data_IF_238056971761
#
_entry.id   IF_238056971761
#
_cell.length_a   1.000
_cell.length_b   1.000
_cell.length_c   1.000
_cell.angle_alpha   90.00
_cell.angle_beta   90.00
_cell.angle_gamma   90.00
#
_symmetry.space_group_name_H-M   'P 1'
#
loop_
_entity.id
_entity.type
_entity.pdbx_description
1 polymer ?
#
# COMPACT_ATOMS: atom_id res chain seq x y z
N UNK A 1 -0.80 -6.18 -2.09
CA UNK A 1 -1.94 -6.62 -1.21
C UNK A 1 -0.88 -7.14 -0.18
N UNK A 2 -0.15 -8.50 -0.33
CA UNK A 2 0.72 -9.50 0.03
C UNK A 2 1.91 -9.04 1.18
N UNK A 3 2.24 -7.76 0.30
CA UNK A 3 3.13 -6.94 0.66
C UNK A 3 2.62 -6.60 2.33
N UNK A 4 1.66 -5.75 2.33
CA UNK A 4 0.46 -5.43 3.66
C UNK A 4 0.75 -6.11 4.58
N UNK A 5 -0.04 -7.50 3.93
CA UNK A 5 -0.49 -8.67 4.96
C UNK A 5 1.02 -8.89 5.93
N UNK A 6 1.92 -8.94 4.59
CA UNK A 6 2.83 -9.59 5.45
C UNK A 6 3.98 -8.90 6.43
N UNK A 7 4.00 -7.53 6.30
CA UNK A 7 4.36 -6.73 7.10
C UNK A 7 3.94 -6.43 8.46
N UNK A 8 2.40 -6.58 8.38
CA UNK A 8 1.43 -6.32 9.06
C UNK A 8 1.73 -7.43 10.60
N UNK A 9 1.19 -8.90 9.60
CA UNK A 9 1.74 -9.80 10.43
C UNK A 9 3.27 -10.14 11.13
N UNK A 10 4.06 -10.16 10.47
CA UNK A 10 5.33 -9.70 11.08
C UNK A 10 5.55 -8.67 12.48
N UNK A 11 4.63 -7.55 12.04
CA UNK A 11 4.72 -6.50 12.94
C UNK A 11 4.01 -6.99 14.27
N UNK A 12 2.42 -7.60 14.02
CA UNK A 12 2.39 -8.45 15.10
C UNK A 12 2.48 -9.07 16.03
N UNK A 13 3.51 -10.12 14.92
CA UNK A 13 3.86 -11.22 15.91
C UNK A 13 5.09 -10.74 16.87
N UNK A 14 5.55 -9.77 16.55
CA UNK A 14 7.04 -9.30 17.01
C UNK A 14 6.72 -8.14 18.41
N UNK A 15 5.79 -7.70 17.94
CA UNK A 15 5.36 -6.42 18.75
C UNK A 15 3.94 -6.19 19.08
N UNK A 16 2.95 -6.61 18.46
CA UNK A 16 1.37 -6.91 18.60
C UNK A 16 1.05 -7.96 19.88
N UNK A 17 2.00 -8.78 20.25
CA UNK A 17 1.22 -9.99 21.21
C UNK A 17 2.66 -9.34 22.31
N UNK A 18 3.60 -8.66 22.31
CA UNK A 18 4.43 -8.16 23.11
C UNK A 18 4.17 -7.21 24.30
N UNK A 19 4.39 -7.26 25.65
CA UNK A 19 3.84 -6.47 26.62
C UNK A 19 5.28 -5.35 26.42
N UNK A 20 5.65 -4.78 25.44
CA UNK A 20 6.26 -2.82 25.21
C UNK A 20 5.57 -2.46 25.67
N UNK A 21 6.29 -1.43 25.84
CA UNK A 21 5.53 0.23 26.23
C UNK A 21 5.30 0.80 25.16
N UNK A 22 4.42 1.35 25.13
CA UNK A 22 3.35 2.07 23.65
C UNK A 22 4.62 2.96 23.01
N UNK A 23 5.59 3.55 23.55
CA UNK A 23 6.17 4.44 22.98
C UNK A 23 7.65 3.56 22.41
N UNK A 24 7.96 2.29 22.88
CA UNK A 24 8.88 1.91 22.07
C UNK A 24 8.03 1.10 20.87
N UNK A 25 6.73 0.15 21.30
CA UNK A 25 6.64 -0.88 20.41
C UNK A 25 5.96 0.10 18.92
N UNK A 26 5.03 1.90 18.99
CA UNK A 26 4.74 2.22 17.86
C UNK A 26 6.07 2.31 16.66
N UNK A 27 7.17 3.13 17.16
CA UNK A 27 8.08 3.29 15.90
C UNK A 27 8.39 2.05 15.60
N UNK A 28 8.53 0.72 16.64
CA UNK A 28 9.12 -0.68 16.14
C UNK A 28 8.58 -1.21 15.33
N UNK A 29 6.57 -0.86 15.22
CA UNK A 29 6.08 -1.38 14.35
C UNK A 29 6.15 -0.53 13.05
N UNK A 30 6.17 0.38 12.91
CA UNK A 30 6.22 1.36 11.73
C UNK A 30 7.62 0.88 10.66
N UNK A 31 9.08 0.93 11.95
CA UNK A 31 9.89 0.14 11.22
C UNK A 31 10.06 -1.09 10.91
N UNK A 32 9.17 -2.32 11.63
CA UNK A 32 9.51 -3.46 10.75
C UNK A 32 8.36 -3.50 9.88
N UNK A 33 7.75 -2.94 9.52
CA UNK A 33 6.47 -2.76 8.74
C UNK A 33 6.91 -2.37 7.29
N UNK A 34 7.94 -1.21 7.23
CA UNK A 34 9.23 -0.88 6.24
C UNK A 34 9.90 -1.55 5.98
N UNK A 35 10.81 -2.64 6.79
CA UNK A 35 11.65 -3.41 6.25
C UNK A 35 11.39 -4.58 5.63
N UNK A 36 10.08 -5.19 6.42
CA UNK A 36 9.84 -6.97 5.54
C UNK A 36 8.87 -6.36 4.38
N UNK A 37 8.35 -5.24 4.31
CA UNK A 37 7.60 -4.50 3.31
C UNK A 37 9.02 -4.31 2.15
N UNK A 38 9.81 -3.95 2.23
CA UNK A 38 10.56 -3.52 1.43
C UNK A 38 11.65 -4.64 1.22
N UNK A 39 11.80 -5.88 2.26
CA UNK A 39 12.21 -7.52 1.62
C UNK A 39 11.47 -7.77 0.51
N UNK A 40 10.09 -7.94 0.88
CA UNK A 40 9.25 -8.45 0.21
C UNK A 40 8.84 -7.78 -1.45
N UNK A 41 9.13 -6.40 -1.55
CA UNK A 41 9.46 -6.36 -3.01
C UNK A 41 10.49 -6.16 -3.51
N UNK A 42 11.67 -6.24 -2.57
CA UNK A 42 13.06 -6.38 -2.78
C UNK A 42 13.34 -7.83 -3.53
N UNK A 43 12.64 -8.83 -3.26
CA UNK A 43 12.45 -10.39 -3.55
C UNK A 43 12.09 -10.22 -5.37
N UNK A 44 10.56 -9.47 -5.37
CA UNK A 44 10.18 -9.48 -6.38
C UNK A 44 11.26 -8.71 -7.50
N UNK A 45 11.52 -7.49 -6.93
CA UNK A 45 12.77 -6.99 -7.86
C UNK A 45 14.25 -7.74 -8.10
N UNK A 46 14.63 -8.45 -7.09
CA UNK A 46 15.58 -9.53 -8.06
C UNK A 46 15.20 -10.29 -8.43
N UNK A 47 13.96 -10.94 -8.45
CA UNK A 47 13.38 -12.11 -9.27
C UNK A 47 14.12 -11.68 -10.65
N UNK A 48 13.05 -10.52 -11.18
CA UNK A 48 12.85 -9.60 -12.16
C UNK A 48 14.29 -9.61 -12.37
N UNK A 49 15.34 -8.52 -12.26
CA UNK A 49 16.59 -8.63 -12.42
C UNK A 49 17.70 -9.93 -12.74
N UNK A 50 16.99 -11.03 -11.54
CA UNK A 50 18.64 -12.19 -11.69
C UNK A 50 17.50 -13.18 -13.04
N UNK A 51 16.27 -13.23 -12.98
CA UNK A 51 15.83 -14.24 -14.29
C UNK A 51 14.74 -13.49 -14.84
N UNK A 52 14.86 -12.27 -15.43
CA UNK A 52 13.98 -12.01 -16.53
C UNK A 52 12.44 -11.89 -16.06
N UNK A 53 12.07 -12.23 -15.01
CA UNK A 53 10.70 -12.85 -14.70
C UNK A 53 9.54 -11.83 -15.11
N UNK A 54 8.53 -11.67 -15.19
CA UNK A 54 7.66 -10.56 -15.26
C UNK A 54 7.30 -10.22 -14.26
N UNK A 55 7.48 -9.02 -13.83
CA UNK A 55 6.99 -8.54 -12.16
C UNK A 55 5.47 -8.78 -12.31
N UNK A 56 4.44 -8.47 -12.69
CA UNK A 56 2.96 -8.87 -12.34
C UNK A 56 2.93 -9.87 -12.11
N UNK A 57 3.76 -11.44 -12.82
CA UNK A 57 3.24 -12.73 -12.70
C UNK A 57 4.02 -13.17 -10.84
N UNK A 58 5.17 -12.38 -11.05
CA UNK A 58 5.86 -12.82 -9.63
C UNK A 58 4.99 -12.27 -8.39
N UNK A 59 4.70 -10.90 -8.41
CA UNK A 59 4.01 -10.40 -7.81
C UNK A 59 2.69 -11.06 -7.15
N UNK A 60 2.09 -11.28 -8.08
CA UNK A 60 0.03 -12.04 -7.77
C UNK A 60 0.92 -13.21 -7.24
N UNK A 61 1.96 -14.05 -7.18
CA UNK A 61 2.26 -15.49 -6.86
C UNK A 61 3.13 -15.48 -5.51
N UNK A 62 3.87 -14.10 -5.53
CA UNK A 62 3.82 -13.60 -4.04
C UNK A 62 2.73 -13.41 -2.86
N UNK A 63 1.91 -12.73 -3.69
CA UNK A 63 0.73 -12.04 -2.63
C UNK A 63 -0.08 -13.89 -2.53
N UNK A 64 -0.43 -14.62 -3.57
CA UNK A 64 -0.85 -16.57 -2.87
C UNK A 64 0.32 -16.26 -1.42
N UNK A 65 1.01 -16.88 -1.60
CA UNK A 65 2.03 -17.31 -0.93
C UNK A 65 1.77 -16.65 0.26
N UNK A 66 2.39 -15.72 0.42
CA UNK A 66 2.00 -14.72 1.86
C UNK A 66 0.84 -14.82 2.40
N UNK A 67 -0.25 -14.71 1.54
CA UNK A 67 -1.79 -15.25 2.02
C UNK A 67 -1.77 -16.73 2.65
N UNK A 68 -1.49 -17.35 1.75
CA UNK A 68 -1.65 -18.97 2.17
C UNK A 68 -0.57 -19.07 3.40
N UNK A 69 0.81 -18.62 3.69
CA UNK A 69 1.61 -18.99 4.91
C UNK A 69 1.06 -18.20 5.81
N UNK A 70 0.95 -16.65 5.86
CA UNK A 70 -0.06 -15.80 7.38
C UNK A 70 -0.98 -16.67 7.58
N UNK A 71 -1.96 -17.05 6.53
CA UNK A 71 -3.15 -18.11 7.00
C UNK A 71 -2.90 -19.24 7.96
N UNK A 72 -1.93 -19.61 7.55
CA UNK A 72 -1.39 -20.85 8.29
C UNK A 72 -1.50 -20.25 9.38
N UNK A 73 0.05 -19.48 9.90
CA UNK A 73 0.54 -19.34 11.21
C UNK A 73 -0.86 -18.81 12.04
N UNK A 74 -1.51 -18.31 11.21
CA UNK A 74 -3.02 -17.34 12.12
C UNK A 74 -4.10 -18.69 12.60
N UNK A 75 -3.62 -19.64 11.52
CA UNK A 75 -4.86 -21.06 12.56
C UNK A 75 -4.09 -21.60 13.29
N UNK A 76 -3.14 -21.87 13.18
CA UNK A 76 -2.39 -22.67 14.33
C UNK A 76 -1.92 -21.92 15.20
N UNK A 77 -1.30 -20.75 15.29
CA UNK A 77 -1.14 -20.05 16.65
C UNK A 77 -1.50 -19.27 17.05
N UNK A 78 -2.36 -18.47 16.18
CA UNK A 78 -2.68 -17.08 17.12
C UNK A 78 -4.89 -16.90 16.69
N UNK A 79 -5.19 -18.23 16.29
CA UNK A 79 -6.33 -18.11 16.31
C UNK A 79 -7.65 -17.98 17.13
N UNK A 80 -8.47 -16.73 17.05
CA UNK A 80 -9.45 -16.68 18.38
C UNK A 80 -10.71 -17.62 18.19
N UNK A 81 -10.89 -19.11 19.08
CA UNK A 81 -11.71 -19.98 18.83
C UNK A 81 -13.33 -18.64 18.66
N UNK A 82 -13.64 -18.01 18.96
CA UNK A 82 -14.95 -17.01 18.88
C UNK A 82 -15.13 -16.30 17.36
N UNK A 83 -14.18 -15.34 16.98
CA UNK A 83 -14.21 -14.52 15.91
C UNK A 83 -13.90 -15.63 14.60
N UNK A 84 -12.90 -16.45 14.81
CA UNK A 84 -11.92 -16.87 13.73
C UNK A 84 -11.36 -15.86 12.99
N UNK A 85 -10.92 -15.36 13.75
CA UNK A 85 -9.48 -14.48 13.60
C UNK A 85 -8.73 -13.82 13.68
N UNK A 86 -7.69 -13.44 13.37
CA UNK A 86 -6.21 -13.66 15.21
C UNK A 86 -6.93 -12.74 15.90
N UNK A 87 -5.85 -13.24 17.24
CA UNK A 87 -6.34 -12.47 18.46
C UNK A 87 -6.00 -10.91 18.55
N UNK A 88 -6.72 -10.12 19.01
CA UNK A 88 -6.80 -8.80 19.10
C UNK A 88 -5.43 -8.37 19.22
N UNK A 89 -4.89 -7.44 18.43
CA UNK A 89 -3.65 -6.56 18.57
C UNK A 89 -4.00 -5.76 20.22
N UNK A 90 -2.81 -5.56 20.94
CA UNK A 90 -2.44 -5.25 22.30
C UNK A 90 -2.57 -3.56 22.02
N UNK A 91 -3.15 -2.80 23.07
CA UNK A 91 -3.70 -1.45 23.08
C UNK A 91 -2.13 -0.72 22.96
N UNK A 92 -0.94 -1.53 23.69
CA UNK A 92 0.10 -0.66 22.97
C UNK A 92 0.76 -0.39 21.50
N UNK A 93 0.82 -1.81 21.13
CA UNK A 93 1.05 -1.74 19.56
C UNK A 93 0.29 -1.36 18.55
N UNK A 94 -1.14 -1.15 18.86
CA UNK A 94 -2.29 -0.05 17.93
C UNK A 94 -1.52 1.46 17.76
N UNK A 95 -2.07 1.30 16.41
CA UNK A 95 -1.22 2.65 15.88
C UNK A 95 -2.44 3.65 16.02
N UNK A 96 -2.94 4.14 16.57
CA UNK A 96 -4.03 5.41 17.78
C UNK A 96 -3.22 6.49 18.21
N UNK A 97 -3.23 7.84 17.96
CA UNK A 97 -2.82 8.52 19.02
C UNK A 97 -3.18 9.18 19.92
N UNK A 98 -4.54 8.98 19.98
CA UNK A 98 -4.96 9.38 21.40
C UNK A 98 -6.49 8.90 21.26
N UNK A 99 -7.15 8.61 22.46
CA UNK A 99 -8.89 8.51 22.63
C UNK A 99 -9.45 10.01 22.75
N UNK A 100 -9.50 10.47 21.97
CA UNK A 100 -10.14 11.99 22.26
C UNK A 100 -11.58 12.09 22.60
N UNK A 101 -11.92 12.11 24.00
CA UNK A 101 -13.61 12.03 23.90
C UNK A 101 -13.54 13.56 23.89
N UNK A 102 -14.75 13.31 22.61
CA UNK A 102 -14.89 14.90 22.34
C UNK A 102 -16.55 15.24 22.82
N UNK A 103 -16.86 15.34 23.98
CA UNK A 103 -18.16 14.63 24.43
C UNK A 103 -18.10 13.51 24.35
N UNK A 104 -19.80 13.14 24.37
CA UNK A 104 -19.89 11.84 23.95
C UNK A 104 -19.27 11.08 22.75
N UNK A 105 -18.65 11.42 21.89
CA UNK A 105 -18.35 10.53 21.07
C UNK A 105 -16.38 10.79 20.62
N UNK A 106 -16.17 9.00 20.74
CA UNK A 106 -14.73 8.76 20.55
C UNK A 106 -14.33 8.73 19.69
N UNK A 107 -13.41 9.98 19.16
CA UNK A 107 -12.75 9.90 18.16
C UNK A 107 -11.26 9.34 18.45
N UNK A 108 -11.32 8.52 17.55
CA UNK A 108 -9.69 7.48 17.28
C UNK A 108 -9.27 8.12 16.05
N UNK A 109 -8.14 9.13 16.68
CA UNK A 109 -7.41 9.50 15.65
C UNK A 109 -5.89 8.80 15.02
N UNK A 110 -6.30 8.16 13.96
CA UNK A 110 -5.32 7.43 13.53
C UNK A 110 -4.13 7.82 13.25
N UNK A 111 -2.93 7.69 13.95
CA UNK A 111 -1.76 7.85 13.42
C UNK A 111 -1.03 7.41 12.20
N UNK A 112 -1.67 6.24 11.30
CA UNK A 112 -1.62 6.47 10.17
C UNK A 112 -1.68 7.59 9.11
N UNK A 113 -2.11 8.62 9.62
CA UNK A 113 -2.34 9.95 8.67
C UNK A 113 -1.46 10.44 8.63
N UNK A 114 -0.36 10.69 9.95
CA UNK A 114 1.01 11.26 10.22
C UNK A 114 2.06 10.50 9.74
N UNK A 115 1.88 9.13 9.67
CA UNK A 115 3.10 8.62 8.42
C UNK A 115 2.48 8.15 7.17
N UNK A 116 1.53 8.68 6.89
CA UNK A 116 1.23 8.56 5.57
C UNK A 116 1.23 9.99 4.69
N UNK A 117 1.53 11.06 5.63
CA UNK A 117 2.16 12.47 5.72
C UNK A 117 3.15 12.63 5.39
N UNK A 118 4.19 11.90 6.23
CA UNK A 118 5.30 11.58 6.44
C UNK A 118 6.09 10.73 4.79
N UNK A 119 5.36 9.74 4.67
CA UNK A 119 5.94 9.11 3.68
C UNK A 119 5.56 9.53 2.05
N UNK A 120 4.75 10.59 1.95
CA UNK A 120 3.97 11.07 0.32
C UNK A 120 5.36 12.21 0.78
N UNK A 121 5.79 13.04 1.69
CA UNK A 121 6.98 14.02 1.64
C UNK A 121 8.31 13.62 1.14
N UNK A 122 8.50 12.19 2.30
CA UNK A 122 9.84 10.91 1.99
C UNK A 122 9.79 11.37 0.33
N UNK A 123 8.76 10.57 -0.15
CA UNK A 123 8.52 10.14 -1.98
C UNK A 123 8.63 11.65 -2.36
N UNK A 124 7.97 12.84 -2.31
CA UNK A 124 8.33 13.89 -2.81
C UNK A 124 9.75 14.90 -2.92
N UNK A 125 10.03 14.24 -1.64
CA UNK A 125 12.03 14.10 -1.98
C UNK A 125 12.66 13.91 -2.29
N UNK A 126 12.50 12.43 -1.91
CA UNK A 126 13.23 11.40 -2.74
C UNK A 126 13.25 11.63 -4.30
N UNK A 127 12.03 11.54 -5.19
CA UNK A 127 11.96 11.73 -6.52
C UNK A 127 11.85 12.99 -6.99
N UNK A 128 11.96 14.00 -6.11
CA UNK A 128 12.39 15.46 -6.52
C UNK A 128 13.85 16.08 -6.26
N UNK A 129 14.31 15.27 -4.96
CA UNK A 129 15.59 16.26 -4.80
C UNK A 129 17.13 15.25 -4.78
N UNK A 130 17.07 13.42 -4.72
CA UNK A 130 18.41 12.70 -5.21
C UNK A 130 18.17 11.84 -6.40
N UNK A 131 19.56 11.86 -6.08
CA UNK A 131 20.13 11.14 -7.50
C UNK A 131 19.21 9.70 -7.65
N UNK A 132 19.13 8.76 -6.57
CA UNK A 132 18.29 7.95 -6.52
C UNK A 132 16.77 8.00 -7.50
N UNK A 133 16.63 9.25 -7.11
CA UNK A 133 15.09 9.40 -7.81
C UNK A 133 14.78 10.18 -9.31
N UNK A 134 16.03 10.46 -9.41
CA UNK A 134 16.36 10.75 -11.07
C UNK A 134 16.73 9.71 -11.83
N UNK A 135 17.78 8.67 -11.39
CA UNK A 135 17.61 7.26 -12.06
C UNK A 135 16.67 6.27 -12.19
N UNK A 136 15.57 6.09 -10.98
CA UNK A 136 14.55 6.13 -10.87
C UNK A 136 13.86 6.44 -12.25
N UNK A 137 13.51 8.16 -12.33
CA UNK A 137 12.62 8.28 -13.14
C UNK A 137 13.54 8.13 -14.90
N UNK A 138 14.82 8.37 -14.68
CA UNK A 138 15.37 7.85 -16.12
C UNK A 138 15.12 6.21 -16.95
N UNK A 139 15.28 5.63 -15.66
CA UNK A 139 15.47 3.63 -16.20
C UNK A 139 13.68 3.82 -16.46
N UNK A 140 12.52 4.61 -15.70
CA UNK A 140 11.09 4.13 -16.18
C UNK A 140 10.71 5.35 -17.59
N UNK A 141 12.00 6.13 -18.33
CA UNK A 141 11.35 6.93 -19.40
C UNK A 141 12.39 6.29 -20.70
N UNK A 142 13.68 5.22 -19.83
CA UNK A 142 13.93 4.12 -21.17
C UNK A 142 15.01 3.70 -20.72
N UNK A 143 14.91 2.23 -20.43
CA UNK A 143 15.85 1.47 -19.64
C UNK A 143 17.49 1.54 -20.56
N UNK A 144 17.40 1.74 -22.00
CA UNK A 144 18.61 1.56 -22.66
C UNK A 144 19.17 2.76 -22.70
N UNK A 145 18.28 3.90 -22.86
CA UNK A 145 18.76 5.26 -22.69
C UNK A 145 19.62 5.37 -21.77
N UNK A 146 19.01 4.98 -20.61
CA UNK A 146 19.57 5.16 -19.18
C UNK A 146 20.91 4.44 -18.97
N UNK A 147 20.73 3.01 -20.07
CA UNK A 147 21.72 2.63 -19.70
C UNK A 147 23.26 3.03 -20.64
N UNK A 148 23.35 3.46 -21.36
CA UNK A 148 23.97 4.14 -21.94
C UNK A 148 24.51 5.42 -21.26
N UNK A 149 23.47 5.93 -20.80
CA UNK A 149 24.25 7.53 -19.44
C UNK A 149 24.87 6.79 -18.33
N UNK A 150 25.07 5.63 -18.25
CA UNK A 150 26.06 4.82 -17.09
C UNK A 150 25.31 4.08 -15.61
N UNK A 151 23.46 4.48 -16.26
CA UNK A 151 22.80 3.88 -15.03
C UNK A 151 22.88 2.50 -14.78
N UNK A 152 23.47 1.86 -13.64
CA UNK A 152 22.67 0.64 -13.42
C UNK A 152 21.60 0.22 -13.45
N UNK A 153 20.75 0.00 -14.59
CA UNK A 153 19.34 -0.47 -14.11
C UNK A 153 18.94 -1.56 -13.69
N UNK A 154 19.38 -2.45 -13.46
CA UNK A 154 19.24 -3.67 -12.90
C UNK A 154 19.24 -3.49 -11.25
N UNK A 155 19.92 -2.73 -10.87
CA UNK A 155 20.14 -2.16 -9.71
C UNK A 155 19.04 -1.41 -9.02
N UNK A 156 19.06 -0.37 -9.85
CA UNK A 156 18.13 0.73 -9.47
C UNK A 156 16.74 0.43 -9.85
N UNK A 157 16.21 -0.57 -10.85
CA UNK A 157 14.59 -1.58 -10.47
C UNK A 157 14.61 -2.42 -9.54
N UNK A 158 15.36 -3.43 -8.70
CA UNK A 158 15.52 -3.87 -7.44
C UNK A 158 15.04 -2.39 -6.30
N UNK A 159 16.13 -1.08 -6.45
CA UNK A 159 15.91 -0.57 -5.49
C UNK A 159 14.47 0.47 -5.24
N UNK A 160 14.04 0.80 -6.91
CA UNK A 160 12.84 1.24 -6.72
C UNK A 160 11.59 -0.11 -6.24
N UNK A 161 11.60 -1.14 -6.68
CA UNK A 161 10.80 -2.28 -6.16
C UNK A 161 11.07 -2.48 -4.31
N UNK A 162 12.16 -2.14 -4.02
CA UNK A 162 12.29 -2.26 -2.28
C UNK A 162 11.80 -0.86 -1.59
N UNK A 163 11.89 0.18 -2.31
CA UNK A 163 10.77 1.73 -1.84
C UNK A 163 9.16 1.16 -1.94
N UNK A 164 8.92 0.93 -2.92
CA UNK A 164 7.56 0.79 -3.31
C UNK A 164 7.23 -0.44 -2.10
N UNK A 165 7.84 -1.56 -2.44
CA UNK A 165 7.35 -2.82 -0.59
C UNK A 165 7.58 -1.81 0.46
N UNK A 166 8.31 -0.98 0.57
CA UNK A 166 8.90 -0.60 2.07
C UNK A 166 7.12 0.53 2.57
N UNK A 167 6.90 0.78 1.27
CA UNK A 167 5.29 2.00 1.41
C UNK A 167 4.61 1.35 1.50
N UNK A 168 4.30 -0.24 0.51
CA UNK A 168 2.96 -0.81 1.03
C UNK A 168 3.13 -1.48 2.19
N UNK A 169 4.28 -2.01 3.11
CA UNK A 169 4.46 -2.06 4.27
C UNK A 169 4.28 -1.24 5.25
N UNK A 170 4.34 0.11 5.15
CA UNK A 170 3.96 0.94 6.02
C UNK A 170 2.33 1.00 6.11
N UNK A 171 1.67 1.06 4.35
CA UNK A 171 0.02 1.07 4.29
C UNK A 171 -0.06 0.02 4.98
N UNK A 172 0.14 -1.06 5.31
CA UNK A 172 -0.17 -2.25 5.98
C UNK A 172 -0.25 -2.38 7.12
N UNK A 173 0.95 -2.05 7.96
CA UNK A 173 0.54 -1.98 9.13
C UNK A 173 -0.54 -0.59 9.87
N UNK A 174 -0.44 0.16 9.19
CA UNK A 174 -1.40 1.42 9.21
C UNK A 174 -2.84 0.94 9.53
N UNK A 175 -3.08 0.00 8.03
CA UNK A 175 -4.63 -0.95 8.30
C UNK A 175 -4.57 -1.58 8.70
N UNK A 176 -4.17 -2.87 9.27
CA UNK A 176 -4.18 -3.95 10.10
C UNK A 176 -4.36 -3.53 11.80
N UNK A 177 -3.11 -2.50 12.06
CA UNK A 177 -2.87 -2.37 13.64
C UNK A 177 -3.41 -0.66 13.89
N UNK A 178 -3.53 -0.12 12.57
CA UNK A 178 -4.14 1.19 12.91
C UNK A 178 -5.87 1.35 13.19
N UNK A 179 -6.33 0.75 12.04
CA UNK A 179 -7.81 0.51 11.41
C UNK A 179 -8.62 -0.84 11.88
N UNK A 180 -8.01 -1.92 12.08
CA UNK A 180 -8.71 -2.76 12.26
C UNK A 180 -7.42 -3.27 13.62
N UNK A 181 -7.78 -4.30 14.56
CA UNK A 181 -7.62 -4.58 15.30
C UNK A 181 -7.03 -6.18 15.33
N UNK A 182 -7.42 -6.29 14.41
CA UNK A 182 -7.06 -8.07 13.84
C UNK A 182 -6.97 -8.46 12.40
N UNK A 183 -6.26 -9.60 12.04
CA UNK A 183 -6.73 -10.06 11.00
C UNK A 183 -7.31 -11.42 10.47
N UNK A 184 -8.12 -11.13 9.43
CA UNK A 184 -8.32 -12.43 8.58
C UNK A 184 -7.83 -13.47 7.76
N UNK A 185 -7.72 -14.96 8.40
CA UNK A 185 -7.14 -15.55 7.44
C UNK A 185 -7.78 -15.65 6.03
N UNK A 186 -7.12 -15.95 5.39
CA UNK A 186 -7.28 -15.71 3.53
C UNK A 186 -7.92 -15.18 3.30
N UNK A 187 -7.78 -13.59 3.54
CA UNK A 187 -8.41 -12.33 3.53
C UNK A 187 -7.35 -11.39 3.01
N UNK A 188 -7.00 -10.94 1.63
CA UNK A 188 -5.95 -9.95 1.27
C UNK A 188 -6.90 -8.98 0.76
N UNK A 189 -6.42 -7.72 1.88
CA UNK A 189 -7.30 -6.10 1.73
C UNK A 189 -6.77 -5.94 -0.14
N UNK A 190 -8.24 -5.52 -0.54
CA UNK A 190 -8.80 -5.06 -1.71
C UNK A 190 -8.23 -3.58 -2.00
N UNK A 191 -7.47 -2.41 -0.93
CA UNK A 191 -7.05 -1.62 -0.72
C UNK A 191 -5.55 -1.56 -1.82
N UNK A 192 -4.77 -2.49 -1.97
CA UNK A 192 -3.51 -2.96 -3.36
C UNK A 192 -4.11 -2.83 -4.36
N UNK A 193 -5.10 -3.47 -4.58
CA UNK A 193 -5.96 -3.26 -5.91
C UNK A 193 -6.74 -1.69 -6.37
N UNK A 194 -7.13 -1.23 -5.43
CA UNK A 194 -7.56 0.14 -5.37
C UNK A 194 -6.61 1.20 -5.31
N UNK A 195 -5.74 0.76 -4.84
CA UNK A 195 -4.21 1.70 -5.11
C UNK A 195 -3.88 1.71 -6.43
N UNK A 196 -4.43 0.42 -7.48
CA UNK A 196 -3.84 1.06 -8.59
C UNK A 196 -4.60 2.09 -9.66
N UNK A 197 -5.98 1.97 -9.22
CA UNK A 197 -6.96 3.07 -9.35
C UNK A 197 -6.14 4.63 -9.31
N UNK A 198 -6.09 4.79 -7.69
CA UNK A 198 -5.47 5.70 -6.88
C UNK A 198 -3.93 6.52 -8.38
N UNK A 199 -3.66 5.36 -8.39
CA UNK A 199 -2.23 5.99 -9.21
C UNK A 199 -2.70 6.76 -10.37
N UNK A 200 -3.41 5.69 -11.34
CA UNK A 200 -3.69 6.22 -12.46
C UNK A 200 -4.46 7.42 -12.50
N UNK A 201 -5.81 7.47 -11.78
CA UNK A 201 -6.09 8.68 -11.35
C UNK A 201 -5.18 9.85 -11.23
N UNK A 202 -4.43 9.64 -10.23
CA UNK A 202 -3.42 10.92 -9.61
C UNK A 202 -1.99 11.10 -10.70
N UNK A 203 -2.17 10.62 -11.88
CA UNK A 203 -0.76 10.61 -12.95
C UNK A 203 -0.04 10.48 -12.49
N UNK A 204 0.11 8.94 -11.51
CA UNK A 204 1.92 8.87 -10.79
C UNK A 204 2.24 10.17 -10.15
N UNK A 205 2.08 10.97 -9.91
CA UNK A 205 2.27 12.15 -8.94
C UNK A 205 2.13 12.10 -7.53
N UNK A 206 2.80 11.80 -6.88
CA UNK A 206 2.57 11.78 -5.26
C UNK A 206 1.38 13.11 -4.62
N UNK A 207 1.43 13.30 -5.27
CA UNK A 207 -0.08 14.87 -4.88
C UNK A 207 -1.00 14.58 -5.24
N UNK A 208 -0.98 14.43 -6.93
CA UNK A 208 -2.27 13.61 -7.14
C UNK A 208 -2.62 12.12 -6.78
N UNK A 209 -2.25 11.57 -6.28
CA UNK A 209 -2.21 10.47 -5.79
C UNK A 209 -2.94 10.97 -4.28
N UNK A 210 -3.09 11.84 -3.21
CA UNK A 210 -3.17 12.28 -2.74
C UNK A 210 -4.88 12.73 -2.18
N UNK A 211 -5.67 13.21 -3.50
CA UNK A 211 -6.57 13.76 -4.20
C UNK A 211 -7.80 12.64 -4.58
N UNK A 212 -6.79 11.67 -5.15
CA UNK A 212 -7.52 10.87 -6.25
C UNK A 212 -7.75 9.58 -4.94
N UNK A 213 -7.01 9.21 -4.31
CA UNK A 213 -7.37 8.80 -2.99
C UNK A 213 -8.16 9.35 -1.90
N UNK A 214 -8.08 10.11 -1.30
CA UNK A 214 -9.73 11.26 -0.78
C UNK A 214 -11.01 11.19 -1.88
N UNK A 215 -10.76 10.80 -3.41
CA UNK A 215 -12.00 10.45 -4.04
C UNK A 215 -12.19 9.20 -4.13
N UNK A 216 -11.65 8.60 -4.46
CA UNK A 216 -12.01 7.05 -4.15
C UNK A 216 -12.83 6.67 -2.79
N UNK A 217 -11.68 7.22 -2.11
CA UNK A 217 -12.25 6.58 -0.24
C UNK A 217 -13.66 7.09 -0.13
N UNK A 218 -14.05 8.22 -0.26
CA UNK A 218 -15.33 8.89 -0.81
C UNK A 218 -16.34 7.73 -0.81
N UNK A 219 -16.09 7.80 -2.34
CA UNK A 219 -17.43 6.84 -3.37
C UNK A 219 -16.92 5.11 -2.82
N UNK A 220 -15.90 4.91 -1.83
CA UNK A 220 -15.93 3.20 -1.16
C UNK A 220 -17.22 3.44 -0.02
N UNK A 221 -16.56 4.53 1.10
CA UNK A 221 -17.74 4.63 1.81
C UNK A 221 -18.81 4.90 1.82
N UNK A 222 -18.91 6.29 1.23
CA UNK A 222 -20.15 6.48 0.40
C UNK A 222 -21.03 5.01 -0.28
N UNK A 223 -20.61 4.59 -0.69
CA UNK A 223 -21.47 3.16 -1.17
C UNK A 223 -21.82 2.18 -0.08
N UNK A 224 -20.71 1.81 0.80
CA UNK A 224 -21.24 1.49 2.14
C UNK A 224 -22.42 1.85 2.77
N UNK A 225 -22.21 3.02 3.14
CA UNK A 225 -23.80 3.89 3.68
C UNK A 225 -24.57 3.51 2.94
N UNK A 226 -24.80 4.07 1.79
CA UNK A 226 -25.88 3.43 1.13
C UNK A 226 -26.54 2.33 1.16
N UNK A 227 -25.47 1.09 1.20
CA UNK A 227 -26.00 -0.03 1.23
C UNK A 227 -26.47 -0.06 2.58
N UNK A 228 -26.23 0.33 3.89
CA UNK A 228 -26.69 0.05 4.94
C UNK A 228 -27.71 0.83 5.15
N UNK A 229 -28.19 2.00 4.83
CA UNK A 229 -29.58 3.01 4.52
C UNK A 229 -30.85 2.59 3.64
N UNK A 230 -30.21 2.41 2.52
CA UNK A 230 -31.13 2.42 1.22
C UNK A 230 -31.11 0.96 0.20
N UNK A 231 -30.14 -0.19 1.19
CA UNK A 231 -30.70 -1.64 0.89
C UNK A 231 -29.66 -1.59 -0.84
N UNK A 232 -28.79 -1.10 -1.18
CA UNK A 232 -28.26 -0.58 -2.06
C UNK A 232 -26.64 -1.44 -1.87
N UNK A 233 -26.70 -2.20 -3.09
CA UNK A 233 -25.01 -3.39 -3.01
C UNK A 233 -23.59 -3.10 -2.97
N UNK A 234 -23.01 -2.93 -1.95
CA UNK A 234 -21.77 -2.20 -1.50
C UNK A 234 -20.96 -2.34 -2.90
N UNK A 235 -21.61 -3.67 -3.65
CA UNK A 235 -20.19 -3.90 -4.41
C UNK A 235 -20.57 -2.60 -6.39
N UNK A 236 -21.41 -2.03 -5.74
CA UNK A 236 -21.95 -0.55 -6.55
C UNK A 236 -20.89 0.50 -6.87
N UNK A 237 -19.66 0.68 -5.31
CA UNK A 237 -18.82 1.15 -5.40
C UNK A 237 -17.47 0.28 -6.42
N UNK A 238 -17.08 -0.71 -6.20
CA UNK A 238 -16.65 -1.41 -7.30
C UNK A 238 -16.74 -1.58 -8.48
N UNK A 239 -18.27 -1.79 -9.33
CA UNK A 239 -18.36 -0.97 -10.05
C UNK A 239 -18.00 0.40 -10.87
N UNK A 240 -18.37 1.03 -9.81
CA UNK A 240 -18.29 2.71 -10.07
C UNK A 240 -16.35 2.99 -10.04
N UNK A 241 -15.65 2.41 -9.39
CA UNK A 241 -14.48 2.50 -9.44
C UNK A 241 -13.76 1.85 -10.79
N UNK A 242 -14.01 0.96 -11.11
CA UNK A 242 -14.02 0.51 -12.49
C UNK A 242 -14.36 1.24 -13.49
N UNK A 243 -15.58 2.07 -13.54
CA UNK A 243 -15.73 3.00 -14.39
C UNK A 243 -14.85 4.38 -14.41
N UNK A 244 -14.53 4.66 -13.54
CA UNK A 244 -13.72 5.99 -13.06
C UNK A 244 -12.10 5.05 -13.50
N UNK A 245 -11.60 4.30 -13.27
CA UNK A 245 -10.48 3.61 -14.17
C UNK A 245 -10.52 3.34 -15.06
N UNK A 246 -11.83 3.15 -16.16
CA UNK A 246 -11.71 3.16 -17.28
C UNK A 246 -11.74 4.39 -18.35
N UNK A 247 -12.47 5.45 -17.42
CA UNK A 247 -12.47 7.01 -18.25
C UNK A 247 -10.83 7.64 -17.96
N UNK A 248 -10.22 7.19 -16.61
CA UNK A 248 -9.07 7.50 -16.72
C UNK A 248 -7.61 7.50 -17.42
N UNK A 249 -7.86 5.95 -17.52
CA UNK A 249 -7.16 5.21 -18.87
C UNK A 249 -7.28 6.02 -20.55
N UNK A 250 -8.61 5.77 -20.20
CA UNK A 250 -8.81 6.97 -21.95
C UNK A 250 -8.41 8.42 -21.88
N UNK A 251 -8.67 9.09 -20.64
CA UNK A 251 -8.06 10.20 -20.96
C UNK A 251 -6.61 10.14 -20.79
N UNK A 252 -5.69 9.76 -20.20
CA UNK A 252 -4.50 8.75 -20.63
C UNK A 252 -3.99 8.80 -22.42
N UNK A 253 -4.47 7.85 -22.97
CA UNK A 253 -4.78 7.99 -24.42
C UNK A 253 -5.17 9.30 -24.89
N UNK A 254 -6.43 9.49 -24.72
CA UNK A 254 -6.40 10.70 -25.42
C UNK A 254 -5.20 12.23 -25.22
N UNK A 255 -4.75 12.28 -23.92
CA UNK A 255 -3.78 13.27 -23.77
C UNK A 255 -2.32 12.89 -24.68
N UNK A 256 -2.10 11.65 -25.01
CA UNK A 256 -0.86 11.46 -25.60
C UNK A 256 -0.85 11.84 -27.10
N UNK A 257 -2.07 10.95 -27.39
CA UNK A 257 -2.70 11.19 -28.95
C UNK A 257 -2.65 13.01 -29.27
N UNK A 258 -3.20 14.17 -28.09
CA UNK A 258 -3.33 15.19 -28.14
C UNK A 258 -1.52 16.05 -28.62
N UNK A 259 -0.89 15.24 -27.75
CA UNK A 259 0.83 16.06 -27.88
C UNK A 259 1.40 15.24 -28.77
N UNK A 260 0.98 14.66 -29.44
CA UNK A 260 1.73 14.10 -30.83
C UNK A 260 1.23 14.77 -32.40
N UNK A 261 0.21 15.17 -31.85
CA UNK A 261 -0.39 16.23 -32.90
C UNK A 261 0.25 17.69 -32.75
N UNK A 262 0.46 17.90 -31.16
CA UNK A 262 1.15 19.21 -31.29
C UNK A 262 3.05 19.24 -31.88
N UNK A 263 3.53 17.70 -30.91
CA UNK A 263 4.78 17.58 -32.34
C UNK A 263 4.89 17.66 -33.86
N UNK A 264 3.68 17.68 -34.38
CA UNK A 264 3.36 17.35 -35.96
C UNK A 264 3.28 18.49 -36.34
N UNK A 265 2.88 20.19 -35.84
CA UNK A 265 2.83 21.21 -36.35
C UNK A 265 4.11 21.92 -35.71
#
# INVERSE_FOLDING_TARGET
SGQMLAAAFVATVLVGYSELPAVLAKPLVILIGLTVGALVGGLVGFLRHRFNINEVVSTIMCNYIVQYVVSFFINVFFVDPVSRQSKNIGAAARLTLVDVTVGDYKMDIPLGIVVAAIAVAATVFLLGKTTLGFEIKAVGSGSRAAEYAGIRVGRTRVLAMMLSGGAAGLAGVTYYLGYFSSMQPRVLASTGYDAIAVALLGNSSPIGIIFSSFLITVISKGSTYMSSTAGVQAEMASALTGIILLISACGAYVRERLDRRKEKR
#
